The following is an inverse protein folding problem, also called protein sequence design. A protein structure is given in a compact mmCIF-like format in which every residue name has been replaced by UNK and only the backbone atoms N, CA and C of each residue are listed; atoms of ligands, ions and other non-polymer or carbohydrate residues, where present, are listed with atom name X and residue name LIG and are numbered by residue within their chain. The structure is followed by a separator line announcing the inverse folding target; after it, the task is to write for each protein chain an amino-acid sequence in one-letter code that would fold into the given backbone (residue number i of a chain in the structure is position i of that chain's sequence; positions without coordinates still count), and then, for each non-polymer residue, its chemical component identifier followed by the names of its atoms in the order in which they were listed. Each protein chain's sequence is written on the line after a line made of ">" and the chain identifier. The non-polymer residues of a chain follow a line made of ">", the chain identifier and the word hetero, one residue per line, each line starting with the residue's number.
data_IF_386237066194
#
_entry.id   IF_386237066194
#
_cell.length_a   1.000
_cell.length_b   1.000
_cell.length_c   1.000
_cell.angle_alpha   90.00
_cell.angle_beta   90.00
_cell.angle_gamma   90.00
#
_symmetry.space_group_name_H-M   'P 1'
#
loop_
_entity.id
_entity.type
_entity.pdbx_description
1 polymer ?
#
# COMPACT_ATOMS: atom_id res chain seq x y z
N UNK A 1 -34.52 33.68 2.59
CA UNK A 1 -33.39 34.19 1.97
C UNK A 1 -32.36 33.64 2.52
N UNK A 2 -32.36 32.80 3.78
CA UNK A 2 -31.11 32.16 4.40
C UNK A 2 -30.49 31.24 3.70
N UNK A 3 -31.86 30.51 3.32
CA UNK A 3 -31.48 29.64 1.82
C UNK A 3 -30.48 29.82 0.79
N UNK A 4 -30.32 30.78 0.56
CA UNK A 4 -29.49 31.00 -0.82
C UNK A 4 -27.74 30.84 0.22
N UNK A 5 -27.61 31.49 0.95
CA UNK A 5 -26.38 31.66 1.93
C UNK A 5 -26.14 30.41 1.93
N UNK A 6 -26.81 29.10 2.27
CA UNK A 6 -26.22 27.87 2.27
C UNK A 6 -26.26 27.25 1.09
N UNK A 7 -26.77 27.61 0.23
CA UNK A 7 -26.59 26.89 -1.09
C UNK A 7 -25.03 27.49 -1.69
N UNK A 8 -24.83 28.57 -1.81
CA UNK A 8 -23.40 29.58 -2.17
C UNK A 8 -22.03 28.82 -0.71
N UNK A 9 -22.12 28.54 0.05
CA UNK A 9 -21.58 27.80 0.98
C UNK A 9 -21.25 26.44 0.59
N UNK A 10 -21.75 25.98 0.24
CA UNK A 10 -22.05 24.17 -0.04
C UNK A 10 -21.39 24.44 -1.99
N UNK A 11 -21.90 25.16 -2.50
CA UNK A 11 -20.55 25.55 -3.77
C UNK A 11 -19.21 25.84 -3.77
N UNK A 12 -18.67 26.47 -2.80
CA UNK A 12 -17.55 26.93 -2.00
C UNK A 12 -16.86 25.77 -1.58
N UNK A 13 -17.83 24.91 -0.91
CA UNK A 13 -16.99 23.76 0.20
C UNK A 13 -16.61 22.47 -1.46
N UNK A 14 -17.25 22.40 -2.22
CA UNK A 14 -17.34 21.40 -3.52
C UNK A 14 -16.72 22.01 -4.70
N UNK A 15 -16.75 23.35 -5.10
CA UNK A 15 -15.59 24.24 -5.99
C UNK A 15 -14.13 23.74 -5.18
N UNK A 16 -13.94 24.09 -3.98
CA UNK A 16 -12.62 23.78 -3.11
C UNK A 16 -12.36 22.53 -3.10
N UNK A 17 -13.03 21.42 -2.99
CA UNK A 17 -12.74 20.18 -3.30
C UNK A 17 -12.09 19.87 -4.52
N UNK A 18 -13.24 20.00 -5.46
CA UNK A 18 -12.17 19.54 -6.92
C UNK A 18 -11.30 20.38 -7.47
N UNK A 19 -10.87 21.50 -6.67
CA UNK A 19 -9.58 22.02 -7.02
C UNK A 19 -8.50 21.57 -6.78
N UNK A 20 -8.80 21.30 -4.79
CA UNK A 20 -7.66 20.30 -4.70
C UNK A 20 -7.40 18.76 -5.00
N UNK A 21 -8.35 18.25 -5.61
CA UNK A 21 -8.15 16.54 -6.39
C UNK A 21 -7.50 17.07 -7.11
N UNK A 22 -8.06 18.07 -8.39
CA UNK A 22 -7.00 18.16 -9.38
C UNK A 22 -5.45 18.61 -9.72
N UNK A 23 -5.67 19.76 -8.24
CA UNK A 23 -3.93 20.10 -8.19
C UNK A 23 -3.22 18.90 -7.20
N UNK A 24 -3.74 17.69 -6.66
CA UNK A 24 -3.05 16.78 -6.36
C UNK A 24 -2.95 15.63 -7.34
N UNK A 25 -3.64 15.80 -8.65
CA UNK A 25 -3.67 14.82 -9.82
C UNK A 25 -2.39 15.25 -10.55
N UNK A 26 -2.58 16.49 -10.83
CA UNK A 26 -1.39 17.02 -11.54
C UNK A 26 0.30 17.05 -11.14
N UNK A 27 0.31 17.56 -9.24
CA UNK A 27 1.39 17.10 -8.95
C UNK A 27 1.55 15.67 -8.89
N UNK A 28 0.96 14.45 -8.78
CA UNK A 28 1.07 13.28 -8.91
C UNK A 28 1.93 13.18 -10.12
N UNK A 29 1.30 13.32 -11.29
CA UNK A 29 1.58 13.40 -12.72
C UNK A 29 3.11 13.58 -13.15
N UNK A 30 3.34 15.13 -12.07
CA UNK A 30 4.74 15.74 -12.51
C UNK A 30 5.79 15.09 -12.32
N UNK A 31 5.85 14.18 -10.71
CA UNK A 31 6.89 13.31 -10.44
C UNK A 31 7.14 11.89 -10.88
N UNK A 32 5.61 11.56 -11.63
CA UNK A 32 5.86 10.31 -12.41
C UNK A 32 6.67 10.30 -13.42
N UNK A 33 6.75 11.49 -14.56
CA UNK A 33 6.85 11.62 -15.57
C UNK A 33 8.77 11.90 -15.47
N UNK A 34 9.46 11.61 -14.10
CA UNK A 34 10.91 11.65 -13.91
C UNK A 34 11.35 10.57 -13.24
N UNK A 35 10.51 9.55 -12.72
CA UNK A 35 10.93 8.53 -11.48
C UNK A 35 10.84 7.80 -12.79
N UNK A 36 10.59 7.40 -13.67
CA UNK A 36 10.28 6.08 -14.40
C UNK A 36 11.48 6.08 -15.53
N UNK A 37 12.04 6.99 -16.18
CA UNK A 37 13.32 6.90 -16.94
C UNK A 37 14.33 5.80 -16.39
N UNK A 38 14.61 4.69 -16.79
CA UNK A 38 15.53 3.97 -16.36
C UNK A 38 15.89 3.07 -15.60
N UNK A 39 15.20 3.32 -14.47
CA UNK A 39 15.66 2.29 -13.15
C UNK A 39 15.33 0.74 -13.30
N UNK A 40 16.02 -0.34 -13.20
CA UNK A 40 15.90 -1.43 -13.25
C UNK A 40 15.56 -1.95 -11.91
N UNK A 41 14.60 -2.37 -11.54
CA UNK A 41 14.30 -2.97 -9.97
C UNK A 41 14.98 -4.24 -10.18
N UNK A 42 15.55 -3.94 -8.41
CA UNK A 42 16.22 -5.51 -8.14
C UNK A 42 15.15 -6.13 -7.28
N UNK A 43 15.47 -7.22 -6.94
CA UNK A 43 14.43 -8.10 -6.76
C UNK A 43 14.02 -7.99 -5.21
N UNK A 44 14.87 -7.15 -4.36
CA UNK A 44 14.31 -6.65 -3.33
C UNK A 44 13.60 -5.19 -3.06
N UNK A 45 13.56 -4.46 -4.10
CA UNK A 45 13.04 -3.67 -4.43
C UNK A 45 11.98 -3.70 -5.07
N UNK A 46 11.43 -4.93 -5.96
CA UNK A 46 10.30 -5.39 -6.18
C UNK A 46 9.44 -5.76 -5.11
N UNK A 47 10.21 -6.61 -4.58
CA UNK A 47 9.89 -7.14 -3.34
C UNK A 47 9.11 -6.27 -2.23
N UNK A 48 9.88 -5.04 -1.93
CA UNK A 48 9.33 -3.93 -1.13
C UNK A 48 8.19 -3.07 -1.80
N UNK A 49 8.47 -2.90 -3.02
CA UNK A 49 7.51 -2.27 -3.85
C UNK A 49 6.18 -3.07 -3.94
N UNK A 50 5.69 -4.59 -4.30
CA UNK A 50 4.92 -5.31 -4.31
C UNK A 50 4.35 -5.53 -2.76
N UNK A 51 5.11 -5.58 -1.72
CA UNK A 51 4.53 -6.67 -0.44
C UNK A 51 5.15 -5.79 0.46
N UNK A 52 6.20 -4.67 0.88
CA UNK A 52 6.69 -3.77 1.57
C UNK A 52 7.25 -4.85 2.45
N UNK A 53 7.93 -4.54 3.92
CA UNK A 53 9.30 -4.74 4.40
C UNK A 53 9.16 -6.10 4.86
N UNK A 54 7.79 -7.08 5.17
CA UNK A 54 7.45 -8.15 4.98
C UNK A 54 7.59 -8.85 4.17
N UNK A 55 7.58 -8.66 3.08
CA UNK A 55 7.86 -9.40 1.64
C UNK A 55 9.35 -9.38 1.38
N UNK A 56 10.01 -8.62 1.54
CA UNK A 56 11.67 -8.28 1.48
C UNK A 56 12.04 -9.38 2.19
N UNK A 57 11.56 -9.67 3.49
CA UNK A 57 12.06 -10.87 4.94
C UNK A 57 11.79 -11.78 3.82
N UNK A 58 10.39 -12.44 3.50
CA UNK A 58 9.96 -13.45 2.90
C UNK A 58 10.71 -13.71 1.94
N UNK A 59 11.41 -12.79 0.99
CA UNK A 59 12.32 -13.44 -0.50
C UNK A 59 13.31 -13.90 0.11
N UNK A 60 14.02 -12.92 0.80
CA UNK A 60 15.25 -12.96 1.24
C UNK A 60 15.63 -14.53 2.36
N UNK A 61 14.56 -14.77 3.01
CA UNK A 61 14.37 -16.32 3.31
C UNK A 61 14.16 -17.46 2.32
N UNK A 62 13.40 -17.12 1.42
CA UNK A 62 13.03 -18.43 0.47
C UNK A 62 13.80 -18.13 -0.72
N UNK A 63 15.09 -16.97 -0.85
CA UNK A 63 16.23 -17.28 -1.52
C UNK A 63 17.12 -17.82 -0.93
N UNK A 64 17.77 -17.65 0.68
CA UNK A 64 18.65 -18.31 0.89
C UNK A 64 17.91 -19.94 0.87
N UNK A 65 16.79 -20.33 1.26
CA UNK A 65 16.23 -21.53 1.61
C UNK A 65 16.70 -22.54 -0.06
N UNK A 66 16.17 -21.88 -1.28
CA UNK A 66 16.34 -22.27 -2.43
C UNK A 66 18.29 -22.88 -2.82
N UNK A 67 18.87 -21.72 -2.02
CA UNK A 67 20.60 -21.89 -2.11
C UNK A 67 21.19 -23.06 -1.52
N UNK A 68 20.33 -23.48 -0.57
CA UNK A 68 20.85 -24.30 0.26
C UNK A 68 21.39 -23.60 1.73
N UNK A 69 20.89 -22.62 2.02
CA UNK A 69 22.10 -21.99 3.43
C UNK A 69 21.03 -21.95 4.26
N UNK A 70 19.75 -21.71 3.85
CA UNK A 70 18.67 -22.61 5.37
C UNK A 70 17.57 -23.54 5.00
N UNK A 71 17.28 -24.29 6.08
CA UNK A 71 16.46 -25.14 6.06
C UNK A 71 15.26 -24.57 6.53
N UNK A 72 13.95 -24.07 5.83
CA UNK A 72 12.70 -23.89 6.35
C UNK A 72 12.00 -25.29 6.63
N UNK A 73 11.66 -25.53 7.40
CA UNK A 73 10.70 -26.63 8.34
C UNK A 73 9.39 -26.09 7.86
N UNK A 74 8.42 -27.66 7.17
CA UNK A 74 7.23 -26.66 7.43
C UNK A 74 6.62 -26.94 8.52
N UNK A 75 7.13 -27.06 9.55
CA UNK A 75 6.23 -26.84 10.81
C UNK A 75 7.08 -25.08 11.43
N UNK A 76 7.26 -24.47 10.54
CA UNK A 76 7.68 -23.04 10.72
C UNK A 76 8.69 -22.50 11.20
N UNK A 77 10.17 -23.30 11.15
CA UNK A 77 11.33 -22.94 11.93
C UNK A 77 12.30 -23.09 10.46
N UNK A 78 13.15 -22.17 11.25
CA UNK A 78 14.35 -21.73 9.64
C UNK A 78 15.34 -22.32 10.62
N UNK A 79 16.42 -23.00 10.18
CA UNK A 79 17.58 -23.65 10.88
C UNK A 79 18.93 -23.05 9.69
N UNK A 80 19.95 -22.34 10.08
CA UNK A 80 21.02 -22.12 9.22
C UNK A 80 22.13 -23.01 9.02
N UNK A 81 22.22 -23.42 7.44
CA UNK A 81 23.04 -24.13 6.89
C UNK A 81 24.50 -23.45 6.98
N UNK A 82 24.34 -22.70 6.45
CA UNK A 82 25.59 -21.87 6.01
C UNK A 82 25.54 -20.28 6.55
N UNK A 83 26.55 -20.25 7.63
CA UNK A 83 25.94 -18.69 8.53
C UNK A 83 26.55 -17.58 7.50
N UNK A 84 27.49 -17.66 6.37
CA UNK A 84 28.16 -16.66 5.70
C UNK A 84 27.19 -15.83 4.65
N UNK A 85 26.85 -15.07 5.30
CA UNK A 85 25.57 -13.93 4.54
C UNK A 85 26.40 -12.97 3.33
N UNK A 86 25.86 -13.45 2.28
CA UNK A 86 26.43 -12.73 0.70
C UNK A 86 26.28 -11.07 1.00
N UNK A 87 24.98 -10.69 1.49
CA UNK A 87 24.75 -9.25 1.59
C UNK A 87 23.98 -8.92 2.85
N UNK A 88 23.48 -7.39 2.72
CA UNK A 88 23.13 -6.68 4.11
C UNK A 88 21.59 -7.30 4.79
N UNK A 89 20.91 -7.92 3.48
CA UNK A 89 19.26 -8.59 4.17
C UNK A 89 19.47 -9.97 4.52
N UNK A 90 20.46 -10.95 4.26
CA UNK A 90 21.00 -11.98 4.57
C UNK A 90 21.65 -12.19 5.88
N UNK A 91 22.52 -11.18 5.78
CA UNK A 91 23.49 -10.55 7.30
C UNK A 91 22.03 -10.38 8.21
N UNK A 92 20.74 -9.90 8.01
CA UNK A 92 20.37 -9.27 9.01
C UNK A 92 19.28 -10.57 8.93
N UNK A 93 18.73 -11.40 8.20
CA UNK A 93 18.79 -12.75 8.64
C UNK A 93 19.10 -13.66 9.60
N UNK A 94 20.12 -13.81 9.26
CA UNK A 94 21.07 -14.78 9.53
C UNK A 94 21.31 -14.19 11.41
N UNK A 95 21.19 -12.70 11.97
CA UNK A 95 21.71 -11.94 12.87
C UNK A 95 19.97 -12.36 13.71
N UNK A 96 18.87 -12.03 13.20
CA UNK A 96 17.79 -12.37 13.29
C UNK A 96 17.36 -13.58 13.95
N UNK A 97 18.47 -14.82 13.57
CA UNK A 97 17.81 -16.20 13.88
C UNK A 97 18.76 -16.53 14.99
N UNK A 98 20.03 -15.56 15.02
CA UNK A 98 20.92 -16.00 16.28
C UNK A 98 21.80 -16.58 16.58
N UNK A 99 22.75 -16.98 17.48
CA UNK A 99 23.86 -17.86 17.26
C UNK A 99 23.63 -19.56 17.58
N UNK A 100 22.28 -19.56 17.89
CA UNK A 100 22.03 -20.73 17.94
C UNK A 100 21.49 -21.56 16.64
N UNK A 101 21.40 -20.88 15.76
CA UNK A 101 21.32 -21.59 14.03
C UNK A 101 20.19 -21.83 14.08
N UNK A 102 18.91 -21.76 15.23
CA UNK A 102 17.58 -22.09 14.92
C UNK A 102 16.95 -21.15 15.23
N UNK A 103 15.47 -20.76 14.47
CA UNK A 103 14.71 -19.92 15.68
C UNK A 103 12.91 -19.94 14.34
N UNK A 104 12.04 -19.60 15.04
CA UNK A 104 11.04 -19.41 14.44
C UNK A 104 10.62 -18.36 13.52
N UNK A 105 10.32 -19.02 12.24
CA UNK A 105 9.85 -17.85 11.01
C UNK A 105 9.26 -16.78 11.55
N UNK A 106 8.14 -16.82 12.22
CA UNK A 106 7.59 -15.51 12.24
C UNK A 106 8.43 -14.70 13.34
N UNK A 107 9.26 -14.18 14.58
CA UNK A 107 10.00 -13.93 14.98
C UNK A 107 11.00 -13.24 13.60
N UNK A 108 11.83 -14.08 13.13
CA UNK A 108 13.05 -13.98 11.95
C UNK A 108 12.43 -12.90 10.72
N UNK A 109 11.26 -13.26 10.17
CA UNK A 109 10.34 -12.26 9.80
C UNK A 109 10.29 -11.33 9.96
N UNK A 110 9.82 -10.64 11.25
CA UNK A 110 9.62 -10.02 12.13
C UNK A 110 10.78 -8.75 12.23
N UNK A 111 11.54 -9.44 12.91
CA UNK A 111 13.14 -8.83 12.91
C UNK A 111 13.43 -8.74 11.62
N UNK A 112 13.54 -9.14 10.85
CA UNK A 112 14.57 -8.83 9.83
C UNK A 112 13.47 -7.67 8.80
N UNK A 113 12.59 -8.03 8.83
CA UNK A 113 11.73 -6.63 8.40
C UNK A 113 11.68 -5.23 9.07
N UNK A 114 11.87 -5.18 10.34
CA UNK A 114 12.66 -4.08 10.94
C UNK A 114 13.67 -3.41 10.98
N UNK A 115 14.81 -4.36 10.15
CA UNK A 115 16.58 -4.46 10.10
C UNK A 115 16.77 -3.21 9.42
N UNK A 116 17.58 -2.40 9.57
CA UNK A 116 18.41 -1.15 9.08
C UNK A 116 18.44 -1.29 7.68
N UNK A 117 18.86 -2.38 6.66
CA UNK A 117 19.05 -2.55 5.53
C UNK A 117 17.67 -2.44 4.89
N UNK A 118 16.36 -3.22 5.27
CA UNK A 118 15.29 -2.90 5.11
C UNK A 118 14.87 -1.10 5.40
N UNK A 119 15.13 -0.24 5.98
CA UNK A 119 14.78 0.69 6.13
C UNK A 119 15.40 1.93 5.17
N UNK A 120 16.99 1.68 5.21
CA UNK A 120 17.57 1.52 4.08
C UNK A 120 17.01 1.97 2.63
N UNK A 121 16.90 1.08 2.38
CA UNK A 121 16.17 0.19 0.70
C UNK A 121 14.37 1.12 0.83
N UNK A 122 13.83 1.12 1.78
CA UNK A 122 13.11 2.25 1.77
C UNK A 122 13.14 3.65 1.48
N UNK A 123 14.01 4.07 2.61
CA UNK A 123 14.72 5.17 2.20
C UNK A 123 14.77 5.65 0.45
N UNK A 124 15.78 4.77 0.03
CA UNK A 124 16.32 4.65 -0.93
C UNK A 124 15.56 4.81 -1.83
N UNK A 125 14.32 3.62 -1.67
CA UNK A 125 13.07 4.33 -2.99
C UNK A 125 12.00 5.67 -2.76
N UNK A 126 11.87 5.76 -1.61
CA UNK A 126 10.92 7.19 -1.49
C UNK A 126 12.24 8.17 -2.22
N UNK A 127 13.33 8.49 -1.65
CA UNK A 127 14.08 9.19 -2.66
C UNK A 127 14.02 8.73 -4.09
N UNK A 128 13.91 7.95 -4.48
CA UNK A 128 13.55 7.75 -5.98
C UNK A 128 12.34 8.08 -6.57
N UNK A 129 11.31 8.23 -5.43
CA UNK A 129 10.19 8.56 -6.02
C UNK A 129 9.21 7.16 -6.32
N UNK A 130 9.82 6.06 -6.09
CA UNK A 130 9.02 4.66 -6.26
C UNK A 130 8.43 4.26 -5.04
N UNK A 131 8.26 5.11 -3.99
CA UNK A 131 7.96 4.60 -2.76
C UNK A 131 7.11 5.46 -1.90
N UNK A 132 6.22 4.96 -1.49
CA UNK A 132 5.24 6.29 -0.95
C UNK A 132 5.53 6.73 0.88
N UNK A 133 6.00 7.83 1.37
CA UNK A 133 7.04 8.44 2.20
C UNK A 133 5.94 7.65 3.44
N UNK A 134 6.76 7.35 4.64
CA UNK A 134 6.26 6.64 6.09
C UNK A 134 5.17 8.18 6.31
N UNK A 135 5.86 8.86 6.62
CA UNK A 135 4.70 10.14 6.56
C UNK A 135 4.00 10.74 5.74
N UNK A 136 3.90 10.66 4.65
CA UNK A 136 2.43 10.54 3.65
C UNK A 136 1.48 9.76 4.18
N UNK A 137 1.34 8.88 4.85
CA UNK A 137 0.18 7.49 5.20
C UNK A 137 -0.66 8.37 6.37
N UNK A 138 -0.32 9.34 7.03
CA UNK A 138 -1.25 10.05 7.94
C UNK A 138 -1.59 11.02 7.31
N UNK A 139 -1.09 11.70 6.79
CA UNK A 139 -1.49 12.84 5.72
C UNK A 139 -2.49 12.41 5.03
N UNK A 140 -2.38 11.62 3.67
CA UNK A 140 -3.18 11.24 3.15
C UNK A 140 -4.45 10.79 3.84
N UNK A 141 -4.31 9.74 4.82
CA UNK A 141 -5.42 9.47 5.45
C UNK A 141 -6.33 10.32 6.22
N UNK A 142 -5.28 11.24 6.94
CA UNK A 142 -6.21 12.28 7.27
C UNK A 142 -6.58 13.02 6.53
N UNK A 143 -6.06 13.45 5.09
CA UNK A 143 -6.62 14.34 4.46
C UNK A 143 -8.30 13.75 3.83
N UNK A 144 -8.04 12.29 3.68
CA UNK A 144 -9.29 11.30 2.94
C UNK A 144 -10.40 11.49 4.26
N UNK A 145 -10.09 11.55 5.84
CA UNK A 145 -10.82 11.16 6.66
C UNK A 145 -11.03 12.60 7.03
N UNK A 146 -10.61 13.89 6.99
CA UNK A 146 -11.49 14.98 6.79
C UNK A 146 -12.63 15.37 5.36
N UNK A 147 -11.91 14.93 4.83
CA UNK A 147 -12.98 15.10 3.39
C UNK A 147 -14.68 14.02 3.51
N UNK A 148 -13.85 12.94 4.41
CA UNK A 148 -15.16 12.21 5.02
C UNK A 148 -16.11 12.38 6.30
N UNK A 149 -15.26 13.37 7.21
CA UNK A 149 -16.05 14.48 8.04
C UNK A 149 -16.50 15.22 7.59
N UNK A 150 -16.00 16.02 6.47
CA UNK A 150 -16.64 17.44 5.92
C UNK A 150 -18.06 16.78 4.79
N UNK A 151 -17.94 15.56 4.25
CA UNK A 151 -19.21 14.69 3.48
C UNK A 151 -20.31 14.43 5.09
N UNK A 152 -19.51 13.88 5.82
CA UNK A 152 -20.91 13.12 7.30
C UNK A 152 -21.58 15.10 7.39
N UNK A 153 -20.75 15.88 8.15
CA UNK A 153 -21.33 16.94 8.45
C UNK A 153 -22.03 17.79 7.10
N UNK A 154 -21.92 17.66 5.72
CA UNK A 154 -22.80 18.21 4.92
C UNK A 154 -24.45 17.00 4.60
N UNK A 155 -23.90 15.80 4.61
CA UNK A 155 -25.34 14.96 5.05
C UNK A 155 -26.03 15.45 6.69
N UNK A 156 -25.55 15.78 7.60
CA UNK A 156 -25.84 16.06 9.10
C UNK A 156 -26.55 17.34 8.94
N UNK A 157 -26.25 18.66 8.56
CA UNK A 157 -27.04 19.47 7.94
C UNK A 157 -27.61 19.44 6.82
N UNK A 158 -27.91 18.40 6.31
CA UNK A 158 -28.78 18.42 4.84
C UNK A 158 -30.39 17.51 6.28
N UNK A 159 -29.48 16.71 7.12
CA UNK A 159 -30.67 15.90 7.72
C UNK A 159 -31.57 17.08 8.41
N UNK A 160 -31.10 17.55 8.93
CA UNK A 160 -31.45 18.71 10.14
C UNK A 160 -32.54 19.91 9.37
N UNK A 161 -32.03 19.84 8.23
CA UNK A 161 -32.60 20.88 6.94
C UNK A 161 -33.89 20.50 6.74
N UNK A 162 -34.11 18.92 6.57
CA UNK A 162 -35.69 18.10 6.30
C UNK A 162 -36.17 18.03 7.57
N UNK A 163 -35.68 17.85 8.71
CA UNK A 163 -36.57 17.94 10.35
C UNK A 163 -36.33 19.01 10.96
N UNK A 164 -36.25 20.28 10.45
CA UNK A 164 -37.12 21.07 10.82
C UNK A 164 -38.63 21.18 9.89
N UNK A 165 -39.16 21.40 10.68
CA UNK A 165 -40.55 21.44 10.49
C UNK A 165 -40.92 23.06 9.63
N UNK A 166 -41.53 22.65 8.15
CA UNK A 166 -41.91 23.10 7.20
C UNK A 166 -43.72 23.29 7.63
N UNK A 167 -44.20 24.19 8.28
CA UNK A 167 -45.58 24.46 8.10
C UNK A 167 -46.31 24.21 6.72
N UNK A 168 -45.86 23.71 5.84
CA UNK A 168 -46.55 23.57 4.39
C UNK A 168 -45.79 22.36 3.31
N UNK A 169 -46.73 21.10 3.03
CA UNK A 169 -46.27 20.14 2.48
C UNK A 169 -46.01 20.68 1.53
N UNK A 170 -46.42 21.27 0.65
CA UNK A 170 -46.16 22.00 -0.63
C UNK A 170 -45.39 22.09 -1.84
N UNK A 171 -44.38 22.79 -0.57
CA UNK A 171 -43.27 23.74 -1.19
C UNK A 171 -41.64 22.23 -1.15
N UNK A 172 -41.74 21.44 -0.15
CA UNK A 172 -40.96 20.32 0.16
C UNK A 172 -40.03 19.69 -0.71
N UNK A 173 -41.05 19.34 -1.60
CA UNK A 173 -40.66 18.16 -3.18
C UNK A 173 -39.63 19.38 -3.77
N UNK A 174 -39.18 20.43 -3.93
CA UNK A 174 -38.15 21.18 -4.91
C UNK A 174 -36.51 21.55 -4.06
N UNK A 175 -37.15 20.96 -2.55
CA UNK A 175 -36.17 21.83 -1.65
C UNK A 175 -34.83 20.11 -1.60
N UNK A 176 -35.60 19.34 -1.73
CA UNK A 176 -34.70 18.06 -1.80
C UNK A 176 -34.30 17.46 -2.65
N UNK A 177 -34.76 17.98 -3.82
CA UNK A 177 -34.04 17.75 -4.67
C UNK A 177 -33.33 18.55 -5.46
N UNK A 178 -33.06 20.07 -4.49
CA UNK A 178 -32.05 20.27 -4.94
C UNK A 178 -30.74 20.37 -3.97
N UNK A 179 -30.81 19.73 -3.09
CA UNK A 179 -29.75 19.10 -2.10
C UNK A 179 -29.59 17.76 -2.51
N UNK A 180 -30.46 16.86 -3.13
CA UNK A 180 -29.75 15.53 -3.90
C UNK A 180 -28.38 15.76 -4.52
N UNK A 181 -28.28 16.71 -5.65
CA UNK A 181 -27.43 17.17 -6.26
C UNK A 181 -25.52 17.20 -5.79
N UNK A 182 -25.82 18.09 -5.00
CA UNK A 182 -24.68 17.98 -4.05
C UNK A 182 -24.34 17.01 -3.20
N UNK A 183 -25.39 16.37 -2.66
CA UNK A 183 -24.99 15.06 -1.86
C UNK A 183 -24.47 14.17 -2.90
N UNK A 184 -25.14 13.90 -3.83
CA UNK A 184 -24.92 12.73 -5.03
C UNK A 184 -23.07 13.35 -5.95
N UNK A 185 -22.92 14.59 -5.83
CA UNK A 185 -21.43 14.84 -5.77
C UNK A 185 -20.75 14.74 -5.09
N UNK A 186 -21.03 14.76 -3.67
CA UNK A 186 -19.65 14.26 -2.91
C UNK A 186 -19.55 13.42 -2.51
N UNK A 187 -21.25 12.41 -2.53
CA UNK A 187 -20.86 10.58 -2.83
C UNK A 187 -19.86 9.96 -3.97
N UNK A 188 -20.51 10.21 -4.67
CA UNK A 188 -19.56 10.21 -6.66
C UNK A 188 -18.50 10.44 -6.14
N UNK A 189 -17.56 11.66 -5.60
CA UNK A 189 -16.20 12.03 -5.27
C UNK A 189 -15.98 11.27 -3.83
N UNK A 190 -16.48 10.84 -2.93
CA UNK A 190 -15.59 9.63 -2.11
C UNK A 190 -15.75 8.53 -2.74
N UNK A 191 -16.75 8.07 -3.41
CA UNK A 191 -16.54 6.72 -4.29
C UNK A 191 -15.38 6.69 -5.15
N UNK A 192 -15.14 7.89 -6.11
CA UNK A 192 -13.97 7.67 -6.69
C UNK A 192 -12.52 7.64 -5.76
N UNK A 193 -12.64 8.54 -4.85
CA UNK A 193 -11.24 8.36 -3.68
C UNK A 193 -11.43 6.90 -3.05
N UNK A 194 -12.69 6.62 -2.76
CA UNK A 194 -12.41 5.04 -2.23
C UNK A 194 -12.06 3.89 -3.33
N UNK A 195 -12.57 4.17 -4.24
CA UNK A 195 -11.91 3.64 -5.73
C UNK A 195 -10.19 3.60 -5.68
N UNK A 196 -9.89 4.70 -5.54
CA UNK A 196 -8.67 5.10 -5.90
C UNK A 196 -7.58 4.74 -4.73
N UNK A 197 -8.52 4.41 -3.40
CA UNK A 197 -7.49 4.79 -2.18
C UNK A 197 -7.32 3.12 -1.53
N UNK A 198 -8.13 2.02 -2.28
CA UNK A 198 -7.79 0.50 -2.27
C UNK A 198 -8.01 -0.17 -3.64
N UNK A 199 -7.31 -1.20 -4.18
CA UNK A 199 -6.07 -1.92 -3.39
C UNK A 199 -4.58 -1.81 -4.45
N UNK A 200 -4.17 -0.07 -4.42
CA UNK A 200 -3.08 0.12 -4.75
C UNK A 200 -1.75 -0.53 -3.69
N UNK A 201 -0.77 -1.08 -4.13
CA UNK A 201 0.17 -1.78 -3.32
C UNK A 201 0.49 -0.52 -2.51
N UNK A 202 0.16 -0.92 -1.38
CA UNK A 202 0.18 0.47 0.14
C UNK A 202 1.72 0.76 -0.06
N UNK A 203 2.76 0.83 -0.82
CA UNK A 203 4.25 0.98 -0.90
C UNK A 203 4.56 1.36 -1.88
N UNK A 204 4.04 1.05 -3.42
CA UNK A 204 4.76 1.41 -4.72
C UNK A 204 3.82 2.98 -4.83
N UNK A 205 4.77 3.56 -5.17
CA UNK A 205 3.89 4.98 -6.26
C UNK A 205 3.50 4.31 -7.58
N UNK A 206 3.00 5.14 -8.11
CA UNK A 206 2.71 4.97 -9.73
C UNK A 206 3.35 4.86 -10.70
N UNK A 207 4.65 5.61 -10.62
CA UNK A 207 5.71 4.85 -11.22
C UNK A 207 6.62 4.10 -10.66
N UNK A 208 6.41 3.32 -8.92
CA UNK A 208 7.18 2.13 -9.10
C UNK A 208 5.95 0.96 -9.51
N UNK A 209 4.83 1.47 -9.55
CA UNK A 209 3.71 0.21 -10.46
C UNK A 209 3.72 -0.08 -11.58
N UNK A 210 4.46 0.78 -12.66
CA UNK A 210 4.63 1.19 -13.44
C UNK A 210 5.96 0.10 -14.29
N UNK A 211 7.04 -0.21 -13.40
CA UNK A 211 8.02 -0.88 -13.04
C UNK A 211 7.68 -2.13 -12.62
N UNK A 212 7.06 -2.15 -11.96
CA UNK A 212 6.29 -3.82 -11.27
C UNK A 212 5.64 -4.46 -12.62
N UNK A 213 4.90 -4.07 -12.86
CA UNK A 213 4.19 -4.55 -14.20
C UNK A 213 4.87 -4.64 -15.28
N UNK A 214 6.25 -4.31 -15.57
CA UNK A 214 7.12 -4.61 -16.52
C UNK A 214 7.75 -5.88 -16.45
N UNK A 215 8.53 -5.67 -14.98
CA UNK A 215 9.39 -6.68 -14.61
C UNK A 215 9.17 -7.93 -14.80
N UNK A 216 7.75 -9.04 -15.16
CA UNK A 216 7.53 -10.28 -15.41
C UNK A 216 7.42 -10.56 -16.30
N UNK A 217 7.33 -9.56 -18.20
CA UNK A 217 7.98 -9.68 -18.81
C UNK A 217 9.34 -9.89 -18.95
N UNK A 218 10.19 -9.14 -18.10
CA UNK A 218 11.89 -9.62 -18.44
C UNK A 218 12.29 -10.50 -17.85
N UNK A 219 11.29 -11.50 -16.86
CA UNK A 219 12.07 -12.25 -15.93
C UNK A 219 12.02 -13.96 -17.07
N UNK A 220 10.84 -13.82 -18.05
CA UNK A 220 10.66 -14.56 -18.70
C UNK A 220 12.18 -15.00 -19.58
N UNK A 221 12.91 -14.40 -19.92
CA UNK A 221 13.93 -14.44 -20.39
C UNK A 221 15.07 -15.13 -19.80
N UNK A 222 14.76 -14.64 -17.59
CA UNK A 222 16.26 -14.98 -17.28
C UNK A 222 15.79 -16.58 -16.71
N UNK A 223 16.71 -17.40 -16.15
CA UNK A 223 17.00 -18.70 -15.48
C UNK A 223 15.77 -19.02 -14.65
N UNK A 224 15.33 -20.32 -14.63
CA UNK A 224 14.32 -20.47 -14.03
C UNK A 224 14.22 -20.27 -12.23
N UNK A 225 15.72 -20.42 -11.70
CA UNK A 225 15.43 -19.56 -10.03
C UNK A 225 14.96 -18.42 -10.16
N UNK A 226 15.84 -17.48 -10.99
CA UNK A 226 15.57 -15.57 -10.91
C UNK A 226 14.02 -15.90 -11.58
N UNK A 227 13.25 -16.43 -12.21
CA UNK A 227 12.11 -16.23 -12.86
C UNK A 227 11.05 -16.74 -11.79
N UNK A 228 11.32 -17.67 -10.77
CA UNK A 228 10.51 -18.06 -9.33
C UNK A 228 10.88 -17.33 -8.85
N UNK A 229 11.97 -16.78 -7.70
CA UNK A 229 12.38 -15.44 -7.20
C UNK A 229 11.70 -14.35 -7.54
N UNK A 230 11.67 -14.15 -8.64
CA UNK A 230 11.02 -12.77 -8.83
C UNK A 230 9.16 -12.93 -8.86
N UNK A 231 8.50 -13.74 -9.03
CA UNK A 231 7.57 -14.16 -8.72
C UNK A 231 6.89 -14.32 -7.35
N UNK A 232 7.91 -14.79 -6.32
CA UNK A 232 7.97 -14.65 -5.09
C UNK A 232 7.89 -12.76 -4.42
N UNK A 233 8.47 -12.05 -5.22
CA UNK A 233 9.06 -11.27 -5.27
C UNK A 233 7.85 -10.19 -5.16
N UNK A 234 7.02 -10.44 -6.59
CA UNK A 234 5.76 -9.94 -6.84
C UNK A 234 4.32 -10.05 -6.48
N UNK A 235 4.40 -11.85 -6.30
CA UNK A 235 3.15 -12.60 -5.70
C UNK A 235 3.27 -12.39 -4.26
N UNK A 236 4.60 -13.13 -3.67
CA UNK A 236 4.73 -13.26 -2.35
C UNK A 236 4.53 -14.71 -1.90
N UNK A 237 4.15 -15.67 -0.79
CA UNK A 237 4.44 -16.69 -0.48
C UNK A 237 3.32 -17.54 -1.46
N UNK A 238 2.56 -16.88 -1.98
CA UNK A 238 1.35 -17.71 -2.74
C UNK A 238 2.19 -18.36 -3.84
N UNK A 239 3.30 -17.73 -4.46
CA UNK A 239 3.30 -18.43 -5.37
C UNK A 239 4.78 -18.97 -5.54
N UNK A 240 4.96 -19.81 -4.19
CA UNK A 240 5.95 -20.83 -3.52
C UNK A 240 4.84 -21.90 -4.34
N UNK A 241 5.62 -22.85 -5.13
CA UNK A 241 4.91 -23.69 -6.05
C UNK A 241 4.84 -25.10 -4.97
N UNK A 242 6.49 -24.88 -3.92
CA UNK A 242 6.24 -26.05 -3.06
C UNK A 242 5.55 -25.97 -1.71
N UNK A 243 4.67 -26.90 -1.65
CA UNK A 243 3.82 -27.16 -0.62
C UNK A 243 4.38 -27.19 0.67
N UNK A 244 5.46 -27.98 0.81
CA UNK A 244 6.24 -27.63 2.60
C UNK A 244 6.69 -26.24 2.81
N UNK A 245 7.32 -26.32 1.75
CA UNK A 245 8.25 -24.62 1.85
C UNK A 245 7.08 -23.51 2.31
N UNK A 246 5.99 -23.22 1.34
CA UNK A 246 4.46 -22.98 1.60
C UNK A 246 3.98 -22.70 2.99
N UNK A 247 3.99 -23.91 3.56
CA UNK A 247 3.72 -24.25 4.91
C UNK A 247 4.49 -23.52 5.93
N UNK A 248 5.58 -23.61 6.07
CA UNK A 248 6.38 -22.72 6.82
C UNK A 248 6.10 -21.64 6.89
N UNK A 249 5.57 -20.90 5.89
CA UNK A 249 5.20 -19.56 6.33
C UNK A 249 3.90 -19.06 6.77
N UNK A 250 3.04 -20.57 6.91
CA UNK A 250 1.81 -20.82 7.21
C UNK A 250 1.48 -20.62 8.90
N UNK A 251 2.56 -20.89 9.43
CA UNK A 251 2.72 -21.23 10.76
C UNK A 251 2.58 -19.85 11.62
N UNK A 252 1.33 -19.44 12.21
CA UNK A 252 1.64 -18.11 12.61
C UNK A 252 1.19 -18.83 14.28
N UNK A 253 1.87 -17.81 14.99
CA UNK A 253 2.27 -17.49 16.69
C UNK A 253 1.48 -17.53 16.76
N UNK A 254 0.52 -18.56 17.69
CA UNK A 254 -0.28 -18.87 19.10
C UNK A 254 0.83 -17.88 20.13
N UNK A 255 1.09 -16.69 20.14
CA UNK A 255 1.60 -16.14 21.57
C UNK A 255 1.45 -15.38 21.55
#
# INVERSE_FOLDING_TARGET
>A
MFWVLLLLLAWVAAGTSCTRLCLAAVRAAAVDANAARGHALTLYEAAFLAGGPKRVADLTLVAMARQRRLLLAHTGWATVVDPNGRDEMERSVLGAIGPEGQSRIAPVRRTTAAADPVRSLADRLVTAGLAVPDGARTTVAGAVRQVQAASAAVAALGAVAVLMPAEAAEEQIPVVVWFALPLLLTLSCLAIARVEVHPYTRWASPAGQRLLGALPRHADEAGDDRTYLTSVAVRGIRAIGEPELRAAFTHRERG
#
